data_IF_940576004833
#
_entry.id   IF_940576004833
#
_cell.length_a   1.000
_cell.length_b   1.000
_cell.length_c   1.000
_cell.angle_alpha   90.00
_cell.angle_beta   90.00
_cell.angle_gamma   90.00
#
_symmetry.space_group_name_H-M   'P 1'
#
loop_
_entity.id
_entity.type
_entity.pdbx_description
1 polymer ?
#
# COMPACT_ATOMS: atom_id res chain seq x y z
N UNK A 1 -36.96 -13.49 -3.89
CA UNK A 1 -35.93 -12.78 -3.44
C UNK A 1 -34.65 -13.60 -3.69
N UNK A 2 -33.74 -12.26 -3.62
CA UNK A 2 -32.55 -13.04 -4.37
C UNK A 2 -31.35 -14.10 -3.72
N UNK A 3 -31.79 -13.73 -2.61
CA UNK A 3 -30.82 -14.85 -1.44
C UNK A 3 -31.41 -16.24 -1.63
N UNK A 4 -33.01 -16.49 -1.70
CA UNK A 4 -33.28 -17.89 -2.29
C UNK A 4 -33.22 -18.28 -3.85
N UNK A 5 -32.13 -18.08 -4.46
CA UNK A 5 -31.94 -18.69 -5.04
C UNK A 5 -29.99 -19.51 -4.96
N UNK A 6 -30.03 -20.46 -5.56
CA UNK A 6 -28.58 -21.55 -5.47
C UNK A 6 -27.69 -20.74 -5.81
N UNK A 7 -27.54 -19.98 -6.51
CA UNK A 7 -26.15 -19.55 -7.45
C UNK A 7 -25.17 -18.36 -6.31
N UNK A 8 -26.07 -17.81 -4.86
CA UNK A 8 -24.81 -16.97 -3.82
C UNK A 8 -24.83 -18.35 -3.00
N UNK A 9 -25.50 -19.41 -2.92
CA UNK A 9 -24.95 -20.14 -1.97
C UNK A 9 -23.71 -21.22 -2.58
N UNK A 10 -23.79 -21.74 -3.88
CA UNK A 10 -22.84 -22.42 -5.09
C UNK A 10 -21.73 -21.68 -4.94
N UNK A 11 -21.72 -20.15 -4.93
CA UNK A 11 -20.54 -19.25 -5.14
C UNK A 11 -20.32 -19.49 -3.86
N UNK A 12 -20.81 -18.88 -2.68
CA UNK A 12 -19.90 -19.40 -1.17
C UNK A 12 -19.34 -20.48 -0.84
N UNK A 13 -20.19 -21.80 -1.53
CA UNK A 13 -19.10 -22.48 -1.13
C UNK A 13 -17.83 -22.77 -2.21
N UNK A 14 -18.05 -22.88 -3.42
CA UNK A 14 -16.73 -22.38 -4.16
C UNK A 14 -15.55 -21.49 -3.62
N UNK A 15 -16.25 -20.40 -3.48
CA UNK A 15 -15.07 -19.61 -2.42
C UNK A 15 -14.42 -20.55 -1.35
N UNK A 16 -15.06 -20.99 -0.46
CA UNK A 16 -14.65 -21.51 0.78
C UNK A 16 -13.76 -22.83 -0.13
N UNK A 17 -13.95 -23.48 -0.64
CA UNK A 17 -12.95 -24.81 -1.38
C UNK A 17 -12.12 -23.83 -1.83
N UNK A 18 -12.14 -22.60 -2.39
CA UNK A 18 -10.63 -22.53 -2.88
C UNK A 18 -10.03 -21.75 -1.74
N UNK A 19 -10.86 -21.34 -0.76
CA UNK A 19 -9.93 -20.38 -0.09
C UNK A 19 -9.64 -21.47 1.05
N UNK A 20 -9.87 -22.67 1.10
CA UNK A 20 -9.58 -23.94 1.89
C UNK A 20 -8.34 -23.95 2.51
N UNK A 21 -7.35 -23.95 1.05
CA UNK A 21 -6.19 -24.16 1.75
C UNK A 21 -5.41 -22.95 2.84
N UNK A 22 -6.06 -21.75 2.48
CA UNK A 22 -5.74 -20.56 3.64
C UNK A 22 -6.05 -20.95 5.41
N UNK A 23 -7.16 -21.62 5.07
CA UNK A 23 -7.78 -21.78 6.22
C UNK A 23 -7.18 -22.62 7.12
N UNK A 24 -7.14 -24.02 6.81
CA UNK A 24 -6.34 -25.57 6.96
C UNK A 24 -4.92 -24.76 7.01
N UNK A 25 -3.91 -23.98 6.32
CA UNK A 25 -3.07 -23.69 6.71
C UNK A 25 -2.48 -22.79 8.29
N UNK A 26 -3.98 -21.56 8.06
CA UNK A 26 -4.06 -20.88 9.82
C UNK A 26 -4.27 -21.79 10.48
N UNK A 27 -5.22 -22.65 10.68
CA UNK A 27 -5.85 -23.79 11.85
C UNK A 27 -4.16 -24.47 11.91
N UNK A 28 -3.08 -24.90 11.29
CA UNK A 28 -2.03 -25.42 11.74
C UNK A 28 -1.32 -24.33 12.19
N UNK A 29 -0.97 -23.15 11.88
CA UNK A 29 -0.58 -22.29 12.51
C UNK A 29 -0.66 -21.23 13.78
N UNK A 30 -1.94 -21.93 14.32
CA UNK A 30 -2.35 -21.02 15.45
C UNK A 30 -3.25 -19.60 15.13
N UNK A 31 -3.76 -19.84 13.98
CA UNK A 31 -4.58 -18.82 12.93
C UNK A 31 -3.89 -17.33 12.80
N UNK A 32 -1.93 -17.34 13.11
CA UNK A 32 -1.18 -16.36 13.03
C UNK A 32 -1.48 -15.44 12.09
N UNK A 33 -1.89 -15.64 10.77
CA UNK A 33 -2.22 -14.30 9.75
C UNK A 33 -3.47 -14.15 10.46
N UNK A 34 -4.59 -14.16 10.54
CA UNK A 34 -5.95 -14.00 10.97
C UNK A 34 -5.71 -12.82 12.67
N UNK A 35 -5.17 -13.69 13.31
CA UNK A 35 -4.75 -12.89 14.55
C UNK A 35 -3.60 -11.45 13.94
N UNK A 36 -2.77 -11.33 13.55
CA UNK A 36 -2.17 -10.26 12.74
C UNK A 36 -2.82 -9.65 12.19
N UNK A 37 -3.39 -10.07 11.33
CA UNK A 37 -4.99 -8.98 10.47
C UNK A 37 -5.68 -8.39 11.24
N UNK A 38 -6.78 -9.04 11.73
CA UNK A 38 -7.37 -9.07 13.29
C UNK A 38 -6.59 -7.40 14.23
N UNK A 39 -5.43 -7.62 14.58
CA UNK A 39 -4.81 -6.67 15.68
C UNK A 39 -4.26 -5.73 15.24
N UNK A 40 -3.62 -5.73 13.45
CA UNK A 40 -3.36 -4.69 12.85
C UNK A 40 -4.39 -3.86 11.88
N UNK A 41 -5.25 -4.11 11.90
CA UNK A 41 -6.55 -3.89 11.02
C UNK A 41 -7.84 -3.25 12.21
N UNK A 42 -7.98 -3.91 12.79
CA UNK A 42 -9.19 -3.58 13.92
C UNK A 42 -9.03 -3.30 14.97
N UNK A 43 -8.28 -3.28 15.70
CA UNK A 43 -7.48 -2.57 16.85
C UNK A 43 -8.15 -1.27 17.01
N UNK A 44 -8.14 -0.60 18.04
CA UNK A 44 -9.12 0.63 18.72
C UNK A 44 -7.91 1.23 18.90
N UNK A 45 -7.17 2.15 17.94
CA UNK A 45 -5.84 3.09 18.16
C UNK A 45 -6.11 4.23 18.81
N UNK A 46 -5.15 4.95 19.80
CA UNK A 46 -5.26 6.26 20.77
C UNK A 46 -5.68 7.40 19.63
N UNK A 47 -5.42 7.27 18.49
CA UNK A 47 -5.52 8.43 17.43
C UNK A 47 -7.02 7.92 17.04
N UNK A 48 -7.59 7.29 17.07
CA UNK A 48 -9.09 7.10 16.67
C UNK A 48 -10.47 7.95 17.12
N UNK A 49 -11.19 8.27 16.11
CA UNK A 49 -12.26 8.95 16.66
C UNK A 49 -12.71 9.94 15.02
N UNK A 50 -13.11 11.08 15.65
CA UNK A 50 -13.72 11.87 14.26
C UNK A 50 -12.75 12.26 13.62
N UNK A 51 -11.47 12.17 13.76
CA UNK A 51 -10.68 13.18 12.47
C UNK A 51 -9.94 11.94 12.19
N UNK A 52 -9.66 10.49 12.53
CA UNK A 52 -9.66 9.49 11.69
C UNK A 52 -10.76 9.36 10.65
N UNK A 53 -12.32 9.56 10.92
CA UNK A 53 -13.57 9.80 10.33
C UNK A 53 -13.16 10.78 9.14
N UNK A 54 -12.84 11.85 9.18
CA UNK A 54 -12.86 12.80 8.39
C UNK A 54 -11.64 12.75 7.50
N UNK A 55 -10.51 12.51 8.17
CA UNK A 55 -9.37 12.04 7.40
C UNK A 55 -10.01 10.87 6.31
N UNK A 56 -10.91 9.93 6.78
CA UNK A 56 -11.15 8.76 5.59
C UNK A 56 -12.05 9.36 4.92
N UNK A 57 -12.99 10.25 4.66
CA UNK A 57 -13.93 10.81 3.83
C UNK A 57 -12.94 11.50 2.65
N UNK A 58 -11.68 12.43 3.50
CA UNK A 58 -11.33 13.57 2.70
C UNK A 58 -10.24 12.40 2.01
N UNK A 59 -9.79 11.39 2.54
CA UNK A 59 -8.77 10.60 1.45
C UNK A 59 -9.20 9.97 0.69
N UNK A 60 -10.54 9.43 1.09
CA UNK A 60 -11.77 9.15 -0.56
C UNK A 60 -11.86 9.78 -1.25
N UNK A 61 -12.09 11.07 -0.69
CA UNK A 61 -12.54 12.31 -2.13
C UNK A 61 -11.39 12.63 -2.54
N UNK A 62 -9.89 12.21 -2.19
CA UNK A 62 -8.75 13.06 -3.01
C UNK A 62 -8.27 11.97 -3.33
N UNK A 63 -8.35 10.51 -3.64
CA UNK A 63 -8.25 9.31 -4.86
C UNK A 63 -8.63 9.19 -5.90
N UNK A 64 -10.05 9.38 -5.38
CA UNK A 64 -11.17 9.28 -6.18
C UNK A 64 -11.69 10.23 -7.02
N UNK A 65 -10.99 11.48 -6.75
CA UNK A 65 -11.68 13.03 -7.20
C UNK A 65 -12.95 13.21 -6.64
N UNK A 66 -13.25 14.53 -6.03
CA UNK A 66 -14.33 15.08 -5.07
C UNK A 66 -15.82 14.77 -5.99
N UNK A 67 -15.95 14.66 -7.16
CA UNK A 67 -17.09 15.31 -8.29
C UNK A 67 -17.32 13.76 -8.24
N UNK A 68 -16.22 12.80 -8.19
CA UNK A 68 -16.94 11.11 -8.72
C UNK A 68 -17.11 10.34 -7.79
N UNK A 69 -16.33 11.13 -6.89
CA UNK A 69 -16.93 10.69 -5.13
C UNK A 69 -18.06 10.74 -4.91
N UNK A 70 -18.79 11.29 -4.91
CA UNK A 70 -19.84 12.11 -4.24
C UNK A 70 -21.10 11.35 -5.49
N UNK A 71 -20.66 11.14 -6.57
CA UNK A 71 -21.56 10.15 -7.78
C UNK A 71 -21.53 9.06 -7.57
N UNK A 72 -20.44 8.58 -7.27
CA UNK A 72 -20.40 7.24 -6.80
C UNK A 72 -21.15 6.70 -5.09
N UNK A 73 -20.98 7.84 -4.08
CA UNK A 73 -21.89 7.76 -3.37
C UNK A 73 -23.51 7.98 -3.40
N UNK A 74 -23.72 8.35 -4.53
CA UNK A 74 -24.99 8.72 -4.94
C UNK A 74 -25.43 7.57 -5.88
N UNK A 75 -24.65 6.80 -6.12
CA UNK A 75 -25.15 5.65 -7.40
C UNK A 75 -25.40 4.37 -6.33
N UNK A 76 -24.15 4.02 -5.56
CA UNK A 76 -24.55 3.17 -4.28
C UNK A 76 -25.72 3.14 -3.66
N UNK A 77 -26.60 4.56 -3.46
CA UNK A 77 -27.59 4.74 -2.67
C UNK A 77 -28.59 4.40 -3.84
N UNK A 78 -28.23 4.42 -5.18
CA UNK A 78 -29.48 4.42 -5.93
C UNK A 78 -29.44 3.26 -6.65
N UNK A 79 -28.27 2.25 -6.40
CA UNK A 79 -28.33 1.14 -6.70
C UNK A 79 -29.13 -0.06 -5.49
N UNK A 80 -29.37 0.24 -3.96
CA UNK A 80 -30.03 -0.34 -3.24
C UNK A 80 -32.04 -0.40 -3.61
N UNK A 81 -32.04 1.11 -4.33
CA UNK A 81 -33.10 1.55 -4.88
C UNK A 81 -33.81 0.79 -6.08
N UNK A 82 -32.87 0.82 -6.93
CA UNK A 82 -33.07 0.23 -8.45
C UNK A 82 -33.12 -1.25 -8.04
N UNK A 83 -32.31 -1.58 -7.04
CA UNK A 83 -32.01 -3.25 -7.11
C UNK A 83 -33.43 -4.23 -5.91
N UNK A 84 -33.78 -3.34 -4.91
CA UNK A 84 -34.98 -3.57 -4.50
C UNK A 84 -36.40 -3.33 -5.00
N UNK A 85 -36.75 -1.62 -5.13
CA UNK A 85 -37.81 -1.30 -5.07
C UNK A 85 -38.32 -1.59 -6.57
N UNK A 86 -37.12 -1.40 -7.43
CA UNK A 86 -37.69 -1.38 -8.95
C UNK A 86 -37.20 -2.63 -9.68
N UNK A 87 -37.00 -4.37 -8.98
CA UNK A 87 -36.88 -5.89 -9.30
C UNK A 87 -36.02 -5.33 -10.50
N UNK A 88 -34.46 -4.55 -10.22
CA UNK A 88 -33.05 -4.98 -10.55
C UNK A 88 -32.25 -5.27 -10.35
N UNK A 89 -31.84 -6.90 -10.40
CA UNK A 89 -30.96 -7.74 -9.71
C UNK A 89 -29.54 -7.47 -9.47
N UNK A 90 -28.94 -7.19 -11.04
CA UNK A 90 -28.00 -6.42 -11.45
C UNK A 90 -27.69 -5.58 -10.51
N UNK A 91 -28.25 -4.14 -10.20
CA UNK A 91 -28.05 -3.40 -9.38
C UNK A 91 -27.98 -4.08 -8.22
N UNK A 92 -28.35 -4.69 -7.68
CA UNK A 92 -28.47 -5.67 -6.23
C UNK A 92 -27.23 -5.88 -6.35
N UNK A 93 -26.19 -6.67 -7.20
CA UNK A 93 -25.35 -7.13 -7.03
C UNK A 93 -23.95 -5.85 -7.37
N UNK A 94 -23.96 -4.77 -7.47
CA UNK A 94 -23.20 -4.10 -7.90
C UNK A 94 -23.61 -2.61 -6.21
N UNK A 95 -24.41 -3.35 -5.63
CA UNK A 95 -24.88 -2.45 -4.01
C UNK A 95 -24.17 -3.93 -3.51
N UNK A 96 -24.00 -4.58 -3.29
CA UNK A 96 -23.65 -5.95 -2.72
C UNK A 96 -22.46 -5.61 -2.21
N UNK A 97 -21.48 -5.22 -3.83
CA UNK A 97 -19.85 -5.73 -4.29
C UNK A 97 -19.40 -3.91 -3.84
N UNK A 98 -20.44 -2.80 -3.78
CA UNK A 98 -19.40 -1.25 -3.31
C UNK A 98 -20.37 -1.18 -1.83
N UNK A 99 -21.33 -0.78 -1.80
CA UNK A 99 -21.70 -0.15 -0.65
C UNK A 99 -21.08 -0.73 0.84
N UNK A 100 -21.29 -2.03 0.79
CA UNK A 100 -21.23 -2.89 2.23
C UNK A 100 -19.52 -2.50 2.72
N UNK A 101 -18.58 -2.74 1.63
CA UNK A 101 -17.27 -2.32 1.55
C UNK A 101 -16.93 -1.12 2.09
N UNK A 102 -17.65 -0.31 1.64
CA UNK A 102 -17.00 0.97 1.57
C UNK A 102 -17.87 1.51 3.18
N UNK A 103 -19.22 0.93 3.77
CA UNK A 103 -19.88 1.34 5.24
C UNK A 103 -18.91 0.64 6.31
N UNK A 104 -18.16 -0.83 5.62
CA UNK A 104 -17.11 -1.28 6.31
C UNK A 104 -15.75 -0.40 6.91
N UNK A 105 -15.34 -0.06 5.80
CA UNK A 105 -14.17 0.91 6.06
C UNK A 105 -14.28 1.84 6.31
N UNK A 106 -15.71 2.58 6.68
CA UNK A 106 -16.18 3.99 6.72
C UNK A 106 -16.46 3.50 8.30
N UNK A 107 -16.67 2.77 8.77
CA UNK A 107 -17.01 2.46 10.30
C UNK A 107 -15.49 1.71 10.69
N UNK A 108 -14.89 1.18 10.53
CA UNK A 108 -13.24 1.28 10.83
C UNK A 108 -12.88 2.74 11.19
N UNK A 109 -12.89 3.60 10.31
CA UNK A 109 -11.95 4.27 10.32
C UNK A 109 -12.53 5.28 11.59
N UNK A 110 -13.27 4.99 12.37
CA UNK A 110 -13.87 5.44 13.67
C UNK A 110 -12.94 4.69 14.39
N UNK A 111 -12.36 3.61 14.44
CA UNK A 111 -11.52 2.55 15.15
C UNK A 111 -9.71 2.56 14.84
N UNK A 112 -9.59 3.24 13.71
CA UNK A 112 -8.63 3.52 13.28
C UNK A 112 -8.24 4.30 12.01
N UNK A 113 -7.18 4.24 11.78
CA UNK A 113 -6.92 5.09 10.33
C UNK A 113 -6.57 4.00 9.07
N UNK A 114 -7.69 4.71 8.57
CA UNK A 114 -7.97 3.40 7.12
C UNK A 114 -7.28 4.26 6.14
N UNK A 115 -6.57 3.65 5.24
CA UNK A 115 -5.50 3.39 4.33
C UNK A 115 -6.41 3.99 2.60
N UNK A 116 -6.22 5.24 2.04
CA UNK A 116 -7.52 5.19 1.39
C UNK A 116 -7.88 4.39 0.29
N UNK A 117 -5.97 3.20 -0.01
CA UNK A 117 -6.40 2.63 -0.99
C UNK A 117 -7.14 1.31 -0.62
N UNK A 118 -7.67 0.97 0.45
CA UNK A 118 -8.69 0.07 1.16
C UNK A 118 -9.27 -0.51 0.51
N UNK A 119 -10.17 0.98 0.05
CA UNK A 119 -11.97 1.05 -0.02
C UNK A 119 -11.87 0.74 -1.84
N UNK A 120 -10.69 0.77 -2.28
CA UNK A 120 -10.47 0.46 -3.72
C UNK A 120 -11.84 -0.33 -4.68
N UNK A 121 -11.66 -1.11 -4.10
CA UNK A 121 -12.62 -2.18 -4.86
C UNK A 121 -14.32 -2.14 -4.17
N UNK A 122 -14.62 -1.34 -3.76
CA UNK A 122 -15.62 -0.50 -3.65
C UNK A 122 -16.51 0.23 -5.00
N UNK A 123 -15.50 0.91 -5.11
CA UNK A 123 -15.71 2.28 -6.18
C UNK A 123 -15.98 1.50 -7.74
N UNK A 124 -14.74 0.28 -8.21
CA UNK A 124 -15.16 -0.59 -9.08
C UNK A 124 -16.77 -0.77 -9.64
N UNK A 125 -17.29 -1.62 -8.82
CA UNK A 125 -19.04 -1.81 -9.16
C UNK A 125 -19.77 -0.70 -8.94
N UNK A 126 -19.59 0.60 -8.40
CA UNK A 126 -20.05 2.15 -7.90
C UNK A 126 -20.38 2.82 -9.37
N UNK A 127 -18.59 3.19 -9.95
CA UNK A 127 -18.87 3.18 -11.25
C UNK A 127 -19.36 2.65 -12.55
N UNK A 128 -19.62 1.33 -12.36
CA UNK A 128 -19.97 0.39 -12.88
C UNK A 128 -21.67 0.63 -13.45
N UNK A 129 -21.87 1.02 -11.66
CA UNK A 129 -23.57 1.43 -11.74
C UNK A 129 -23.63 2.78 -12.69
N UNK A 130 -22.96 3.32 -12.14
CA UNK A 130 -22.96 4.77 -12.98
C UNK A 130 -23.13 5.21 -13.91
N UNK A 131 -21.96 4.19 -14.38
CA UNK A 131 -22.07 3.93 -15.82
C UNK A 131 -23.41 3.78 -16.60
N UNK A 132 -23.79 2.41 -16.44
CA UNK A 132 -25.28 2.09 -16.57
C UNK A 132 -26.39 2.79 -16.19
N UNK A 133 -26.76 3.83 -15.10
CA UNK A 133 -27.46 4.82 -15.17
C UNK A 133 -27.35 5.90 -16.12
N UNK A 134 -26.29 6.76 -16.10
CA UNK A 134 -25.76 7.17 -17.49
C UNK A 134 -26.16 6.92 -18.02
N UNK A 135 -25.91 6.24 -19.09
CA UNK A 135 -26.07 5.35 -20.36
C UNK A 135 -27.68 5.20 -20.87
N UNK A 136 -28.59 4.87 -19.67
CA UNK A 136 -29.89 4.50 -20.12
C UNK A 136 -30.57 6.08 -20.16
N UNK A 137 -30.10 6.84 -19.04
CA UNK A 137 -30.65 7.72 -19.05
C UNK A 137 -30.56 9.18 -20.19
N UNK A 138 -29.42 8.96 -20.80
CA UNK A 138 -28.07 10.05 -21.69
C UNK A 138 -29.20 10.40 -22.84
N UNK A 139 -30.09 9.55 -22.88
CA UNK A 139 -31.05 10.18 -24.60
C UNK A 139 -31.73 11.03 -23.69
N UNK A 140 -32.59 10.90 -22.44
CA UNK A 140 -33.43 12.01 -21.78
C UNK A 140 -32.75 13.69 -20.80
N UNK A 141 -31.93 13.25 -21.45
CA UNK A 141 -30.74 14.13 -20.11
C UNK A 141 -30.80 15.61 -20.71
N UNK A 142 -31.16 16.63 -20.51
CA UNK A 142 -30.73 18.03 -20.37
C UNK A 142 -29.41 18.04 -21.39
N UNK A 143 -28.94 19.32 -21.60
CA UNK A 143 -27.63 19.73 -22.03
C UNK A 143 -27.03 19.77 -20.23
N UNK A 144 -27.54 20.70 -19.18
CA UNK A 144 -27.22 20.72 -18.13
C UNK A 144 -26.44 19.31 -17.95
N UNK A 145 -26.96 18.63 -17.49
CA UNK A 145 -26.72 17.05 -16.98
C UNK A 145 -25.87 15.92 -17.54
N UNK A 146 -25.98 16.59 -18.91
CA UNK A 146 -24.42 16.14 -19.87
C UNK A 146 -23.56 17.09 -19.87
N UNK A 147 -23.48 17.95 -19.40
CA UNK A 147 -22.34 18.48 -19.11
C UNK A 147 -21.92 18.64 -17.78
N UNK A 148 -22.85 17.91 -16.79
CA UNK A 148 -22.72 17.89 -15.35
C UNK A 148 -21.32 16.60 -15.83
N UNK A 149 -22.14 15.31 -16.59
CA UNK A 149 -21.07 14.10 -16.39
C UNK A 149 -19.86 14.72 -17.50
N UNK A 150 -20.12 15.43 -18.12
CA UNK A 150 -18.64 15.33 -18.36
C UNK A 150 -17.74 16.03 -17.84
N UNK A 151 -18.18 16.74 -16.93
CA UNK A 151 -17.38 17.98 -16.06
C UNK A 151 -16.86 16.73 -15.23
N UNK A 152 -17.66 16.06 -14.43
CA UNK A 152 -16.92 15.04 -13.64
C UNK A 152 -16.08 13.76 -13.96
N UNK A 153 -16.40 13.43 -15.30
CA UNK A 153 -15.31 12.49 -16.01
C UNK A 153 -14.10 13.44 -16.54
N UNK A 154 -13.90 14.16 -16.54
CA UNK A 154 -13.07 14.95 -17.41
C UNK A 154 -12.24 15.61 -16.04
N UNK A 155 -12.87 15.95 -14.98
CA UNK A 155 -12.00 16.41 -13.89
C UNK A 155 -11.60 15.22 -13.07
N UNK A 156 -12.24 13.77 -12.93
CA UNK A 156 -11.30 12.82 -13.06
C UNK A 156 -10.07 12.45 -13.60
N UNK A 157 -10.19 12.62 -15.07
CA UNK A 157 -9.01 12.04 -16.14
C UNK A 157 -7.97 13.41 -15.90
N UNK A 158 -8.25 14.86 -15.47
CA UNK A 158 -7.06 15.96 -15.52
C UNK A 158 -6.62 15.54 -14.21
N UNK A 159 -7.34 15.15 -13.34
CA UNK A 159 -6.40 14.85 -11.87
C UNK A 159 -6.03 13.38 -12.18
N UNK A 160 -6.00 12.83 -12.18
CA UNK A 160 -5.03 11.40 -12.72
C UNK A 160 -4.22 11.80 -13.45
N UNK A 161 -4.37 12.59 -14.60
CA UNK A 161 -3.40 12.88 -15.71
C UNK A 161 -2.02 13.90 -14.41
N UNK A 162 -2.63 14.48 -14.10
CA UNK A 162 -1.65 15.87 -13.10
C UNK A 162 -1.14 14.76 -12.07
N UNK A 163 -1.59 13.86 -11.41
CA UNK A 163 -0.99 12.68 -10.23
C UNK A 163 0.16 12.03 -10.91
N UNK A 164 -0.31 11.71 -12.32
CA UNK A 164 0.77 10.81 -12.75
C UNK A 164 2.08 11.29 -13.41
N UNK A 165 1.71 12.81 -13.96
CA UNK A 165 2.97 13.66 -14.35
C UNK A 165 3.67 14.06 -12.91
N UNK A 166 2.99 14.72 -11.91
CA UNK A 166 3.47 15.30 -10.82
C UNK A 166 5.00 14.96 -10.27
N UNK A 167 5.47 13.19 -10.34
CA UNK A 167 6.46 12.22 -10.25
C UNK A 167 7.33 13.14 -11.32
N UNK A 168 7.17 12.93 -12.25
CA UNK A 168 8.33 13.80 -13.27
C UNK A 168 8.38 15.16 -13.67
N UNK A 169 7.59 15.38 -13.69
CA UNK A 169 7.63 17.10 -13.71
C UNK A 169 6.61 17.82 -12.42
N UNK A 170 6.76 18.17 -11.71
CA UNK A 170 5.88 18.74 -10.28
C UNK A 170 4.99 20.28 -10.67
N UNK A 171 3.83 19.56 -11.52
CA UNK A 171 3.09 20.58 -11.92
C UNK A 171 2.23 21.07 -10.89
N UNK A 172 2.23 21.10 -9.65
CA UNK A 172 1.51 21.14 -8.41
C UNK A 172 2.97 21.44 -7.56
N UNK A 173 3.51 23.07 -7.39
CA UNK A 173 4.45 22.96 -6.78
C UNK A 173 4.51 23.02 -4.67
N UNK A 174 4.32 21.68 -5.37
CA UNK A 174 4.38 20.89 -3.22
C UNK A 174 5.44 20.70 -3.10
N UNK A 175 6.03 20.86 -1.84
CA UNK A 175 7.12 20.84 -0.96
C UNK A 175 7.65 19.40 -1.36
N UNK A 176 9.11 18.93 -1.28
CA UNK A 176 9.04 17.84 -1.75
C UNK A 176 8.96 16.18 -0.80
N UNK A 177 9.28 16.71 0.42
CA UNK A 177 8.94 16.18 1.81
C UNK A 177 7.16 15.57 1.64
N UNK A 178 6.70 16.84 1.16
CA UNK A 178 4.85 16.96 1.56
C UNK A 178 4.58 16.38 0.23
N UNK A 179 4.93 16.06 -0.52
CA UNK A 179 4.62 15.70 -1.96
C UNK A 179 4.58 13.94 -1.63
N UNK A 180 3.60 13.58 -1.99
CA UNK A 180 3.13 11.88 -1.71
C UNK A 180 4.04 11.07 -3.48
N UNK A 181 4.28 11.99 -4.30
CA UNK A 181 4.56 11.41 -5.12
C UNK A 181 6.14 11.44 -5.30
N UNK A 182 6.69 11.93 -4.23
CA UNK A 182 8.54 11.78 -3.86
C UNK A 182 8.63 10.45 -3.59
N UNK A 183 7.64 9.40 -3.02
CA UNK A 183 7.75 7.97 -2.63
C UNK A 183 8.74 7.56 -3.56
N UNK A 184 8.17 7.74 -5.03
CA UNK A 184 8.36 7.04 -6.23
C UNK A 184 9.92 7.62 -7.05
N UNK A 185 10.38 8.38 -6.51
CA UNK A 185 11.74 8.72 -6.54
C UNK A 185 12.99 8.38 -5.79
N UNK A 186 14.13 8.28 -6.37
CA UNK A 186 15.84 8.00 -5.89
C UNK A 186 16.15 6.78 -5.49
N UNK A 187 15.02 5.51 -5.60
CA UNK A 187 15.23 4.37 -5.77
C UNK A 187 16.56 4.05 -6.96
N UNK A 188 16.38 4.10 -7.65
CA UNK A 188 17.53 3.80 -8.39
C UNK A 188 18.88 4.34 -8.28
N UNK A 189 18.88 5.91 -7.68
CA UNK A 189 19.99 6.30 -6.77
C UNK A 189 20.46 5.78 -5.67
N UNK A 190 19.50 4.86 -5.23
CA UNK A 190 19.50 4.00 -3.64
C UNK A 190 20.56 3.24 -4.44
N UNK A 191 20.03 2.49 -5.32
CA UNK A 191 20.71 1.15 -6.35
C UNK A 191 22.35 1.17 -6.67
N UNK A 192 22.29 2.43 -7.28
CA UNK A 192 23.21 2.91 -7.65
C UNK A 192 24.53 3.17 -6.32
N UNK A 193 24.24 3.74 -5.30
CA UNK A 193 24.94 4.06 -4.02
C UNK A 193 24.83 2.37 -3.45
N UNK A 194 24.24 1.58 -3.26
CA UNK A 194 24.63 0.09 -2.90
C UNK A 194 26.28 -0.47 -3.63
N UNK A 195 25.68 -0.63 -5.15
CA UNK A 195 26.52 -1.00 -5.57
C UNK A 195 28.09 -0.06 -5.69
N UNK A 196 28.29 1.28 -5.61
CA UNK A 196 29.25 1.62 -5.31
C UNK A 196 29.59 1.32 -3.82
N UNK A 197 29.21 1.16 -3.01
CA UNK A 197 29.28 0.89 -1.45
C UNK A 197 30.02 -0.65 -1.36
N UNK A 198 29.85 -1.85 -2.54
CA UNK A 198 29.46 -3.14 -2.10
C UNK A 198 31.20 -2.57 -3.43
N UNK A 199 31.63 -2.50 -4.15
CA UNK A 199 32.87 -2.54 -4.09
C UNK A 199 34.03 -1.97 -3.37
N UNK A 200 33.52 -1.35 -2.25
CA UNK A 200 34.30 -0.91 -1.62
C UNK A 200 34.76 -1.92 0.10
N UNK A 201 34.03 -3.24 -0.34
CA UNK A 201 33.93 -3.91 0.84
C UNK A 201 35.12 -4.81 0.11
N UNK A 202 35.60 -6.54 1.16
CA UNK A 202 36.43 -7.40 0.78
C UNK A 202 35.89 -8.27 -0.48
N UNK A 203 36.16 -8.36 -1.65
CA UNK A 203 35.71 -9.06 -2.71
C UNK A 203 35.57 -10.35 -2.47
N UNK A 204 36.48 -11.05 -1.07
CA UNK A 204 36.53 -12.45 -1.37
C UNK A 204 35.53 -13.17 -0.34
N UNK A 205 34.88 -12.23 0.60
CA UNK A 205 34.02 -12.02 1.87
C UNK A 205 32.39 -12.06 0.52
N UNK A 206 31.54 -13.23 1.73
CA UNK A 206 30.24 -12.75 1.71
C UNK A 206 29.97 -11.86 2.01
N UNK A 207 28.79 -10.80 1.13
CA UNK A 207 28.56 -9.82 1.54
C UNK A 207 26.72 -9.83 1.73
N UNK A 208 25.92 -8.85 2.32
CA UNK A 208 24.31 -9.08 2.23
C UNK A 208 23.90 -7.68 2.71
N UNK A 209 22.50 -7.03 2.37
CA UNK A 209 21.87 -6.12 2.85
C UNK A 209 21.35 -5.88 4.38
N UNK A 210 21.25 -5.19 5.06
CA UNK A 210 20.62 -5.29 6.18
C UNK A 210 20.01 -3.86 6.27
N UNK A 211 18.68 -3.96 6.81
CA UNK A 211 17.70 -2.50 6.57
C UNK A 211 16.52 -2.63 7.98
N UNK A 212 16.25 -1.83 8.62
CA UNK A 212 15.06 -2.02 9.76
C UNK A 212 13.58 -2.32 8.74
N UNK A 213 13.21 -1.78 7.93
CA UNK A 213 11.82 -1.19 7.12
C UNK A 213 11.86 -2.58 5.50
N UNK A 214 10.65 -3.31 5.78
CA UNK A 214 10.05 -4.03 4.92
C UNK A 214 10.34 -3.02 3.45
N UNK A 215 10.10 -2.34 3.51
CA UNK A 215 9.73 -1.28 1.83
C UNK A 215 11.70 -1.77 1.76
N UNK A 216 12.05 -0.42 1.95
CA UNK A 216 13.82 -0.99 2.05
C UNK A 216 14.55 -2.31 1.25
N UNK A 217 13.72 -3.58 2.54
CA UNK A 217 14.29 -4.82 2.20
C UNK A 217 13.65 -5.03 0.30
N UNK A 218 12.12 -4.61 0.12
CA UNK A 218 11.93 -4.89 -1.79
C UNK A 218 12.45 -4.01 -2.69
N UNK A 219 13.42 -2.34 -2.19
CA UNK A 219 13.96 -1.92 -3.11
C UNK A 219 15.19 -2.29 -2.78
N UNK A 220 15.89 -2.47 -2.22
CA UNK A 220 17.18 -3.01 -2.07
C UNK A 220 17.51 -4.45 -3.10
N UNK A 221 16.14 -5.34 -2.74
CA UNK A 221 16.49 -6.60 -4.04
C UNK A 221 16.09 -6.09 -5.14
N UNK A 222 15.05 -5.24 -5.69
CA UNK A 222 14.76 -4.84 -6.60
C UNK A 222 16.28 -4.09 -7.46
N UNK A 223 16.77 -2.98 -6.85
CA UNK A 223 17.58 -2.11 -7.66
C UNK A 223 19.04 -3.70 -7.34
N UNK A 224 19.26 -4.37 -7.26
CA UNK A 224 20.46 -5.32 -6.34
C UNK A 224 20.36 -6.24 -7.61
N UNK A 225 18.72 -6.37 -8.25
CA UNK A 225 18.67 -7.60 -9.19
C UNK A 225 18.83 -8.88 -8.56
N UNK A 226 18.25 -8.79 -7.24
CA UNK A 226 18.42 -9.86 -6.15
C UNK A 226 19.54 -10.78 -6.15
N UNK A 227 20.59 -10.06 -6.54
CA UNK A 227 22.12 -10.67 -6.28
C UNK A 227 22.50 -10.85 -5.23
N UNK A 228 22.10 -9.51 -4.32
CA UNK A 228 22.64 -9.48 -2.66
C UNK A 228 21.60 -9.80 -2.06
N UNK A 229 21.23 -11.07 -1.44
CA UNK A 229 20.59 -10.91 0.18
C UNK A 229 20.41 -9.84 0.89
N UNK A 230 18.99 -9.55 1.13
CA UNK A 230 19.20 -8.45 1.28
C UNK A 230 17.56 -8.88 3.15
N UNK A 231 18.07 -8.18 3.98
CA UNK A 231 17.35 -8.80 5.08
C UNK A 231 16.68 -7.51 5.92
N UNK A 232 14.94 -7.94 6.75
CA UNK A 232 14.51 -7.04 7.55
C UNK A 232 15.39 -7.20 8.68
N UNK A 233 15.82 -6.72 9.78
CA UNK A 233 16.35 -6.50 11.15
C UNK A 233 15.09 -6.52 11.76
N UNK A 234 15.22 -7.15 13.18
CA UNK A 234 13.96 -7.85 14.14
C UNK A 234 12.61 -8.12 13.69
N UNK A 235 12.24 -8.60 12.81
CA UNK A 235 10.89 -8.88 11.48
C UNK A 235 10.61 -10.48 11.41
N UNK A 236 10.40 -10.72 12.98
CA UNK A 236 10.27 -12.51 12.13
C UNK A 236 8.89 -13.01 11.76
N UNK A 237 8.20 -12.15 11.14
CA UNK A 237 7.14 -12.80 10.86
C UNK A 237 7.50 -12.17 9.12
N UNK A 238 8.11 -11.85 8.78
CA UNK A 238 8.41 -11.35 7.24
C UNK A 238 9.39 -12.47 7.08
N UNK A 239 9.23 -13.14 5.70
CA UNK A 239 10.10 -13.46 4.77
C UNK A 239 11.31 -13.68 4.79
N UNK A 240 11.71 -12.51 4.46
CA UNK A 240 13.26 -11.61 4.23
C UNK A 240 13.73 -11.39 5.99
N UNK A 241 13.04 -11.80 6.59
CA UNK A 241 13.53 -11.41 8.54
C UNK A 241 14.97 -12.68 8.61
N UNK A 242 16.11 -11.27 9.11
CA UNK A 242 17.26 -12.10 9.43
C UNK A 242 17.18 -13.03 10.47
N UNK A 243 17.24 -14.41 10.82
CA UNK A 243 17.14 -15.52 11.34
C UNK A 243 18.19 -16.14 11.04
N UNK A 244 18.28 -17.45 12.25
CA UNK A 244 19.06 -18.46 12.48
C UNK A 244 18.97 -19.37 11.03
N UNK A 245 18.17 -19.66 10.29
CA UNK A 245 17.77 -20.59 9.22
C UNK A 245 18.16 -19.95 8.16
N UNK A 246 18.46 -18.54 7.82
CA UNK A 246 19.15 -17.79 6.49
C UNK A 246 19.82 -16.75 7.15
N UNK A 247 20.59 -17.28 8.28
CA UNK A 247 21.61 -16.29 8.02
C UNK A 247 22.61 -16.16 7.55
N UNK A 248 23.52 -15.59 6.92
CA UNK A 248 24.61 -15.51 6.23
C UNK A 248 25.84 -16.12 6.85
N UNK A 249 26.80 -16.72 6.10
CA UNK A 249 27.92 -17.49 7.38
C UNK A 249 28.69 -16.12 8.41
N UNK A 250 29.28 -16.78 9.42
CA UNK A 250 30.24 -15.70 9.88
C UNK A 250 31.08 -15.58 9.40
N UNK A 251 31.62 -14.18 9.41
CA UNK A 251 32.90 -13.79 8.28
C UNK A 251 32.45 -12.79 7.60
N UNK A 252 30.99 -12.79 7.20
CA UNK A 252 30.51 -12.43 6.08
C UNK A 252 30.68 -10.64 6.48
N UNK A 253 30.17 -9.85 5.69
CA UNK A 253 30.00 -8.22 5.62
C UNK A 253 28.70 -7.64 5.22
N UNK A 254 28.68 -6.50 6.13
CA UNK A 254 26.58 -5.86 5.18
C UNK A 254 27.13 -4.76 5.29
N UNK A 255 26.00 -4.45 4.47
CA UNK A 255 25.50 -3.08 3.88
C UNK A 255 24.40 -2.55 4.82
N UNK A 256 24.19 -1.90 6.22
CA UNK A 256 23.21 -1.57 6.45
C UNK A 256 23.13 -0.16 6.01
N UNK A 257 21.78 0.15 5.75
CA UNK A 257 20.74 1.52 5.65
C UNK A 257 19.43 1.37 5.73
N UNK A 258 19.44 2.87 6.01
CA UNK A 258 17.86 3.26 6.64
C UNK A 258 17.55 4.35 5.85
N UNK A 259 16.33 5.13 6.60
CA UNK A 259 15.31 6.10 6.32
C UNK A 259 15.90 7.12 7.11
N UNK A 260 15.81 8.60 6.96
CA UNK A 260 15.76 9.21 7.80
C UNK A 260 16.72 9.71 8.44
N UNK A 261 17.15 9.43 9.64
CA UNK A 261 17.92 9.99 10.53
C UNK A 261 18.24 9.12 11.38
N UNK A 262 17.95 7.96 11.28
CA UNK A 262 17.76 6.50 11.84
C UNK A 262 19.65 6.15 11.91
N UNK A 263 20.71 5.70 13.29
CA UNK A 263 21.38 5.54 13.75
C UNK A 263 21.52 3.89 13.68
N UNK A 264 22.73 3.26 13.24
CA UNK A 264 22.87 1.77 13.73
C UNK A 264 22.13 1.39 15.00
N UNK A 265 21.44 0.76 15.10
CA UNK A 265 21.02 0.41 16.41
C UNK A 265 21.89 -0.45 16.66
N UNK A 266 22.12 -0.83 18.58
CA UNK A 266 23.24 -1.14 19.43
C UNK A 266 23.28 -2.86 18.94
N UNK A 267 22.43 -3.29 19.00
CA UNK A 267 21.85 -4.97 18.81
C UNK A 267 22.55 -5.01 17.34
N UNK A 268 22.26 -4.45 16.36
CA UNK A 268 22.59 -4.58 15.05
C UNK A 268 24.86 -4.71 15.12
N UNK A 269 24.71 -3.65 15.93
CA UNK A 269 26.26 -3.47 15.71
C UNK A 269 27.02 -4.47 16.39
N UNK A 270 26.32 -4.94 17.64
CA UNK A 270 27.09 -6.19 18.54
C UNK A 270 27.38 -7.93 17.27
N UNK A 271 26.30 -7.31 15.99
CA UNK A 271 26.35 -8.59 15.77
C UNK A 271 27.97 -8.82 14.60
N UNK A 272 29.10 -7.68 14.54
CA UNK A 272 29.61 -7.58 13.50
C UNK A 272 30.62 -7.32 14.74
N UNK A 273 32.03 -7.33 14.11
CA UNK A 273 33.20 -6.80 14.41
C UNK A 273 33.39 -5.55 14.56
N UNK A 274 33.13 -4.58 13.65
CA UNK A 274 32.87 -3.26 13.60
C UNK A 274 32.13 -2.77 11.92
N UNK A 275 31.79 -1.39 12.64
CA UNK A 275 30.69 -0.84 11.78
C UNK A 275 31.09 0.54 11.37
N UNK A 276 31.87 0.95 10.31
CA UNK A 276 31.61 2.10 10.16
C UNK A 276 30.75 2.92 9.19
N UNK A 277 30.45 4.31 9.62
CA UNK A 277 29.17 5.31 9.09
C UNK A 277 30.28 5.32 7.63
N UNK A 278 29.32 5.47 6.48
CA UNK A 278 29.84 5.81 5.50
C UNK A 278 28.88 7.11 4.93
N UNK A 279 29.30 7.89 3.99
CA UNK A 279 28.42 8.60 3.51
C UNK A 279 27.04 8.77 2.96
N UNK A 280 26.33 9.25 3.17
CA UNK A 280 24.53 8.62 3.50
C UNK A 280 24.64 9.90 2.03
N UNK A 281 23.63 8.94 1.77
CA UNK A 281 22.57 9.33 0.59
C UNK A 281 21.69 10.20 0.81
N UNK A 282 22.15 11.33 0.06
CA UNK A 282 20.86 12.48 -0.15
C UNK A 282 19.84 12.21 -1.58
N UNK A 283 18.70 12.16 -1.83
CA UNK A 283 17.86 12.24 -2.84
C UNK A 283 17.37 13.37 -2.53
N UNK A 284 17.59 14.02 -4.08
CA UNK A 284 16.63 15.67 -4.39
C UNK A 284 15.70 15.70 -4.90
N UNK A 285 15.28 16.64 -5.20
CA UNK A 285 14.28 17.18 -5.84
C UNK A 285 14.87 18.45 -6.66
N UNK A 286 14.78 18.87 -8.03
CA UNK A 286 14.88 20.43 -7.91
C UNK A 286 15.90 20.93 -7.03
N UNK A 287 17.12 20.66 -6.44
CA UNK A 287 17.93 20.58 -5.74
C UNK A 287 17.57 20.71 -4.27
N UNK A 288 16.17 20.87 -3.82
CA UNK A 288 15.83 20.28 -2.17
C UNK A 288 16.17 18.73 -1.63
N UNK A 289 16.80 18.50 -0.44
CA UNK A 289 16.75 17.42 -0.19
C UNK A 289 15.50 16.90 0.54
N UNK A 290 14.89 15.73 -0.10
CA UNK A 290 13.56 15.05 0.60
C UNK A 290 13.61 13.77 1.41
N UNK A 291 14.31 12.73 0.76
CA UNK A 291 15.06 11.62 1.85
C UNK A 291 16.15 11.89 1.79
N UNK A 292 16.65 11.10 3.20
CA UNK A 292 18.42 10.67 3.17
C UNK A 292 18.31 9.39 3.57
N UNK A 293 19.33 8.65 3.48
CA UNK A 293 19.37 7.37 3.55
C UNK A 293 20.86 6.94 4.17
N UNK A 294 21.11 7.14 5.64
CA UNK A 294 22.43 6.74 6.12
C UNK A 294 22.74 5.44 5.89
N UNK A 295 24.27 5.19 5.66
CA UNK A 295 24.58 3.99 5.19
C UNK A 295 25.76 3.67 6.15
N UNK A 296 25.91 2.24 6.54
CA UNK A 296 26.99 1.93 7.28
C UNK A 296 27.26 0.53 6.72
N UNK A 297 28.91 0.23 6.94
CA UNK A 297 29.53 -1.06 6.20
C UNK A 297 30.13 -1.56 7.82
N UNK A 298 29.41 -2.65 7.87
CA UNK A 298 29.90 -3.64 8.84
C UNK A 298 30.97 -4.94 8.82
N UNK A 299 31.78 -4.77 9.14
CA UNK A 299 32.56 -6.19 8.83
C UNK A 299 32.42 -7.38 10.28
N UNK A 300 32.79 -8.56 9.43
CA UNK A 300 32.72 -10.04 10.30
C UNK A 300 31.99 -9.78 11.37
N UNK A 301 30.91 -10.43 10.60
CA UNK A 301 29.36 -11.09 11.26
C UNK A 301 29.86 -12.35 12.31
N UNK A 302 29.13 -12.08 12.89
CA UNK A 302 29.56 -13.10 14.21
C UNK A 302 29.07 -14.17 14.42
N UNK A 303 27.36 -13.77 13.53
CA UNK A 303 26.62 -14.91 13.58
C UNK A 303 25.20 -13.60 14.76
N UNK A 304 23.87 -14.91 14.47
CA UNK A 304 22.67 -14.47 15.46
C UNK A 304 23.51 -15.09 17.01
N UNK A 305 23.00 -14.12 17.54
CA UNK A 305 22.63 -15.28 19.07
C UNK A 305 22.20 -16.38 19.40
#
# INVERSE_FOLDING_TARGET
>A
MWLLRKEPYLGLILGLILFSPVIFWNFANDWVSFKFQLAHGLEVKKTAGLKTFGDFWAGQAGVVTPLLFVASLWTMGRSVIRGFQQRQPHFLLLFWTSAPIFLFFAYTSLRSKVEPNWVALAYFSAVVALAGIVAEKWPEWKRRQRNLAWAVALSALIITAIAHLQPLYPVIPILPRKDPTSQLQGWRALGDHIQKTVQTLDPTKEFFILTPQHQLVGEGMFYTQGKIRTYQWDAPLRINNLSSQNAPPSGSQAIFFSEGNSDLPPPISSLFESCERSDPLVIKRQGIPFRTHPFWKCKGFKGLP
#
